data_IF_146850350645
#
_entry.id   IF_146850350645
#
_cell.length_a   1.000
_cell.length_b   1.000
_cell.length_c   1.000
_cell.angle_alpha   90.00
_cell.angle_beta   90.00
_cell.angle_gamma   90.00
#
_symmetry.space_group_name_H-M   'P 1'
#
loop_
_entity.id
_entity.type
_entity.pdbx_description
1 polymer ?
#
# COMPACT_ATOMS: atom_id res chain seq x y z
N UNK A 1 -2.46 -30.66 -1.52
CA UNK A 1 -2.88 -29.65 -2.48
C UNK A 1 -2.46 -28.44 -2.69
N UNK A 2 -1.01 -28.13 -2.78
CA UNK A 2 -0.50 -26.68 -2.54
C UNK A 2 -1.21 -25.42 -3.36
N UNK A 3 -1.69 -24.21 -2.44
CA UNK A 3 -2.43 -23.31 -3.72
C UNK A 3 -1.31 -22.99 -4.60
N UNK A 4 -1.63 -23.40 -6.00
CA UNK A 4 -0.83 -22.71 -7.17
C UNK A 4 -1.02 -21.52 -7.13
N UNK A 5 -0.71 -20.46 -6.44
CA UNK A 5 -0.28 -19.16 -6.55
C UNK A 5 0.35 -18.34 -8.06
N UNK A 6 -0.84 -18.22 -8.81
CA UNK A 6 -0.86 -17.98 -10.31
C UNK A 6 0.38 -16.35 -10.13
N UNK A 7 0.96 -15.73 -9.02
CA UNK A 7 0.97 -14.45 -9.18
C UNK A 7 1.36 -14.46 -7.87
N UNK A 8 2.65 -14.26 -7.53
CA UNK A 8 3.25 -13.79 -5.81
C UNK A 8 2.71 -12.69 -5.72
N UNK A 9 2.19 -11.94 -4.63
CA UNK A 9 2.01 -10.41 -4.48
C UNK A 9 2.02 -10.28 -2.97
N UNK A 10 3.18 -9.43 -2.90
CA UNK A 10 3.29 -9.71 -1.05
C UNK A 10 3.68 -8.03 -0.89
N UNK A 11 2.57 -7.62 0.18
CA UNK A 11 2.53 -6.37 0.67
C UNK A 11 3.05 -6.37 2.17
N UNK A 12 3.80 -5.33 2.66
CA UNK A 12 4.14 -5.05 3.79
C UNK A 12 4.49 -4.08 4.61
N UNK A 13 3.79 -3.45 5.79
CA UNK A 13 4.41 -2.20 5.74
C UNK A 13 5.53 -2.67 6.64
N UNK A 14 6.63 -2.31 6.43
CA UNK A 14 8.20 -2.16 7.19
C UNK A 14 8.34 -1.39 8.26
N UNK A 15 7.57 -0.05 8.01
CA UNK A 15 7.57 0.93 8.81
C UNK A 15 6.30 1.99 9.29
N UNK A 16 6.22 2.90 10.11
CA UNK A 16 4.85 3.72 9.86
C UNK A 16 4.88 4.42 8.26
N UNK A 17 6.05 4.62 7.97
CA UNK A 17 6.18 5.20 6.99
C UNK A 17 6.09 4.32 5.72
N UNK A 18 6.03 3.44 5.38
CA UNK A 18 7.15 2.56 4.10
C UNK A 18 6.09 1.11 4.38
N UNK A 19 5.39 1.37 3.21
CA UNK A 19 4.80 -0.21 2.49
C UNK A 19 5.62 -0.58 1.21
N UNK A 20 6.54 -1.46 1.78
CA UNK A 20 6.98 -2.31 0.91
C UNK A 20 6.01 -3.33 -0.28
N UNK A 21 5.93 -3.61 -1.44
CA UNK A 21 5.73 -4.26 -2.31
C UNK A 21 5.95 -5.16 -3.09
N UNK A 22 6.39 -6.26 -3.51
CA UNK A 22 7.07 -7.11 -4.20
C UNK A 22 6.23 -8.00 -5.08
N UNK A 23 6.09 -8.17 -6.81
CA UNK A 23 5.36 -9.30 -7.37
C UNK A 23 6.36 -9.69 -8.09
N UNK A 24 6.06 -10.93 -8.75
CA UNK A 24 6.29 -12.12 -9.46
C UNK A 24 4.78 -12.66 -10.32
N UNK A 25 4.36 -12.31 -11.45
CA UNK A 25 3.90 -13.04 -12.46
C UNK A 25 4.15 -13.98 -13.30
N UNK A 26 3.40 -15.05 -13.21
CA UNK A 26 3.68 -16.26 -13.75
C UNK A 26 3.83 -15.83 -15.08
N UNK A 27 4.35 -16.62 -16.10
CA UNK A 27 4.58 -16.45 -17.57
C UNK A 27 3.20 -16.53 -18.33
N UNK A 28 2.84 -17.63 -17.98
CA UNK A 28 0.99 -17.95 -18.48
C UNK A 28 0.28 -17.15 -18.12
N UNK A 29 0.38 -16.04 -16.94
CA UNK A 29 -0.53 -14.88 -16.75
C UNK A 29 -0.20 -14.04 -17.43
N UNK A 30 1.27 -13.26 -17.44
CA UNK A 30 1.87 -12.80 -18.06
C UNK A 30 1.25 -12.49 -19.74
N UNK A 31 1.66 -13.84 -20.24
CA UNK A 31 0.88 -13.76 -21.88
C UNK A 31 -0.38 -13.39 -22.31
N UNK A 32 -1.32 -13.71 -21.09
CA UNK A 32 -2.60 -13.63 -21.35
C UNK A 32 -2.82 -11.67 -20.53
N UNK A 33 -2.00 -11.56 -20.25
CA UNK A 33 -2.46 -9.59 -19.67
C UNK A 33 -1.18 -9.31 -21.16
N UNK A 34 -0.53 -9.60 -21.91
CA UNK A 34 -0.33 -9.44 -22.98
C UNK A 34 -1.02 -9.16 -24.08
N UNK A 35 -2.05 -10.11 -24.19
CA UNK A 35 -3.11 -10.07 -25.44
C UNK A 35 -4.16 -9.98 -25.21
N UNK A 36 -4.78 -9.03 -23.91
CA UNK A 36 -5.96 -8.48 -23.19
C UNK A 36 -5.97 -6.82 -22.52
N UNK A 37 -4.75 -6.53 -22.42
CA UNK A 37 -4.46 -5.08 -22.70
C UNK A 37 -4.26 -4.75 -22.94
N UNK A 38 -3.97 -3.55 -22.55
CA UNK A 38 -3.14 -2.29 -23.25
C UNK A 38 -1.63 -1.97 -23.13
N UNK A 39 -1.03 -2.20 -24.19
CA UNK A 39 0.61 -2.22 -23.99
C UNK A 39 1.31 -0.94 -24.19
N UNK A 40 2.42 -1.04 -23.06
CA UNK A 40 3.23 -0.08 -23.23
C UNK A 40 4.37 0.25 -24.73
N UNK A 41 5.34 0.93 -24.29
CA UNK A 41 5.96 1.59 -26.37
C UNK A 41 6.78 0.28 -26.44
N UNK A 42 7.11 -1.04 -25.45
CA UNK A 42 7.96 -2.22 -25.09
C UNK A 42 6.94 -3.47 -25.15
N UNK A 43 5.95 -3.20 -25.48
CA UNK A 43 4.54 -4.08 -25.72
C UNK A 43 4.76 -5.36 -24.57
N UNK A 44 4.54 -4.73 -23.48
CA UNK A 44 4.36 -5.31 -22.21
C UNK A 44 2.77 -4.11 -21.83
N UNK A 45 2.36 -5.27 -20.58
CA UNK A 45 0.79 -4.97 -20.31
C UNK A 45 1.08 -3.40 -18.75
N UNK A 46 0.50 -1.73 -19.56
CA UNK A 46 0.80 -1.37 -19.17
C UNK A 46 0.03 -1.21 -17.60
N UNK A 47 0.70 -1.05 -16.52
CA UNK A 47 0.24 -1.83 -14.79
C UNK A 47 -0.02 -0.85 -13.85
N UNK A 48 -0.65 -0.85 -13.36
CA UNK A 48 -1.05 -0.28 -12.16
C UNK A 48 -1.06 -0.44 -10.70
N UNK A 49 -0.19 0.28 -9.44
CA UNK A 49 -0.64 -0.39 -8.45
C UNK A 49 -1.36 0.55 -7.73
N UNK A 50 -2.68 0.12 -7.72
CA UNK A 50 -3.24 0.83 -6.78
C UNK A 50 -3.60 0.14 -5.24
N UNK A 51 -3.90 1.46 -4.57
CA UNK A 51 -4.38 1.61 -3.30
C UNK A 51 -5.56 2.44 -2.65
N UNK A 52 -5.95 1.24 -2.25
CA UNK A 52 -7.82 1.28 -1.81
C UNK A 52 -7.97 1.55 -0.39
N UNK A 53 -8.49 2.32 0.17
CA UNK A 53 -9.09 2.70 1.60
C UNK A 53 -10.27 1.62 1.46
N UNK A 54 -9.91 0.59 2.98
CA UNK A 54 -11.35 -0.30 3.24
C UNK A 54 -11.81 0.71 4.65
N UNK A 55 -13.14 1.02 4.32
CA UNK A 55 -14.01 1.68 5.72
C UNK A 55 -15.37 0.75 5.69
N UNK A 56 -15.83 -0.30 6.70
CA UNK A 56 -16.81 -0.65 6.66
C UNK A 56 -17.52 -1.49 5.47
N UNK A 57 -16.46 -2.30 5.54
CA UNK A 57 -16.89 -3.41 4.09
C UNK A 57 -17.01 -2.70 2.55
N UNK A 58 -16.39 -1.05 2.35
CA UNK A 58 -16.74 -0.26 1.45
C UNK A 58 -15.03 -0.73 0.86
N UNK A 59 -14.95 -0.24 0.04
CA UNK A 59 -13.27 0.27 -0.55
C UNK A 59 -13.58 1.12 -1.42
N UNK A 60 -12.80 1.91 -1.23
CA UNK A 60 -12.46 3.89 -1.97
C UNK A 60 -11.15 3.66 -2.70
N UNK A 61 -10.61 3.66 -4.09
CA UNK A 61 -9.29 4.11 -4.79
C UNK A 61 -9.00 5.45 -4.06
N UNK A 62 -7.37 5.45 -3.22
CA UNK A 62 -7.09 6.63 -2.66
C UNK A 62 -6.16 7.30 -3.81
N UNK A 63 -5.28 5.90 -4.24
CA UNK A 63 -4.33 6.76 -5.24
C UNK A 63 -4.07 5.24 -6.22
N UNK A 64 -3.29 5.92 -7.36
CA UNK A 64 -2.91 5.12 -8.36
C UNK A 64 -1.47 5.33 -8.91
N UNK A 65 -0.21 3.95 -8.66
CA UNK A 65 1.07 4.65 -9.38
C UNK A 65 0.81 3.60 -10.49
N UNK A 66 1.40 4.23 -11.72
CA UNK A 66 1.70 3.17 -13.04
C UNK A 66 3.46 2.69 -12.85
N UNK A 67 2.95 1.22 -12.60
CA UNK A 67 4.25 0.93 -12.72
C UNK A 67 4.03 -0.08 -13.69
N UNK A 68 5.70 -1.02 -13.94
CA UNK A 68 5.59 -2.29 -14.99
C UNK A 68 6.50 -3.32 -14.54
N UNK A 69 6.75 -4.24 -15.61
CA UNK A 69 7.36 -5.72 -14.98
C UNK A 69 6.13 -6.71 -14.61
N UNK A 70 7.10 -7.71 -15.54
CA UNK A 70 6.86 -8.95 -14.83
C UNK A 70 7.05 -9.39 -13.65
N UNK A 71 7.92 -8.58 -13.16
CA UNK A 71 8.78 -9.10 -11.65
C UNK A 71 9.23 -7.52 -11.37
N UNK A 72 8.97 -7.09 -9.75
CA UNK A 72 9.48 -5.64 -9.31
C UNK A 72 9.00 -5.53 -8.10
N UNK A 73 10.13 -4.86 -7.40
CA UNK A 73 9.88 -4.01 -6.02
C UNK A 73 10.02 -2.80 -5.73
N UNK A 74 9.08 -2.42 -4.66
CA UNK A 74 8.71 -1.18 -4.59
C UNK A 74 8.41 -0.69 -3.57
N UNK A 75 8.80 0.91 -3.17
CA UNK A 75 8.68 1.19 -1.98
C UNK A 75 7.22 2.11 -2.21
N UNK A 76 6.34 2.17 -1.32
CA UNK A 76 5.67 2.83 -1.61
C UNK A 76 5.53 3.84 -0.12
N UNK A 77 5.78 5.28 -0.43
CA UNK A 77 5.98 6.41 1.00
C UNK A 77 4.61 6.22 1.73
N UNK A 78 4.16 5.97 3.39
CA UNK A 78 2.82 6.46 3.31
C UNK A 78 2.66 7.47 3.35
N UNK A 79 1.45 8.45 2.01
CA UNK A 79 1.55 9.57 2.72
C UNK A 79 -0.30 9.97 3.38
N UNK A 80 -0.34 11.23 3.78
CA UNK A 80 -1.45 11.85 4.72
C UNK A 80 -2.56 11.34 4.11
N UNK A 81 -2.63 11.30 3.08
CA UNK A 81 -4.22 10.17 2.22
C UNK A 81 -4.45 8.91 2.84
N UNK A 82 -3.34 8.26 3.23
CA UNK A 82 -4.02 6.87 3.33
C UNK A 82 -3.74 6.66 4.58
N UNK A 83 -2.37 7.82 5.97
CA UNK A 83 -2.46 7.53 6.99
C UNK A 83 -3.31 7.27 8.20
N UNK A 84 -2.64 6.21 9.08
CA UNK A 84 -4.26 6.25 9.98
C UNK A 84 -5.25 5.47 9.41
N UNK A 85 -5.18 4.94 8.21
CA UNK A 85 -6.14 4.42 7.20
C UNK A 85 -5.88 2.55 7.27
N UNK A 86 -7.03 2.08 7.16
CA UNK A 86 -7.10 0.51 6.71
C UNK A 86 -7.09 0.46 4.94
N UNK A 87 -5.49 0.10 4.67
CA UNK A 87 -5.98 -0.16 2.89
C UNK A 87 -5.39 -1.57 2.42
N UNK A 88 -5.95 -1.51 1.15
CA UNK A 88 -5.52 -2.70 0.48
C UNK A 88 -4.76 -2.09 -0.76
N UNK A 89 -3.81 -3.16 -1.33
CA UNK A 89 -3.30 -2.96 -2.53
C UNK A 89 -4.07 -3.97 -3.69
N UNK A 90 -3.73 -3.61 -5.00
CA UNK A 90 -3.99 -4.06 -5.83
C UNK A 90 -3.22 -3.93 -7.25
N UNK A 91 -2.60 -4.72 -7.97
CA UNK A 91 -1.98 -4.81 -8.55
C UNK A 91 -2.49 -4.90 -9.86
N UNK A 92 -3.21 -3.75 -11.14
CA UNK A 92 -4.04 -3.95 -11.69
C UNK A 92 -3.48 -3.86 -13.41
N UNK A 93 -3.98 -4.34 -14.45
CA UNK A 93 -3.40 -3.75 -16.06
C UNK A 93 -5.06 -2.98 -16.31
N UNK A 94 -4.38 -1.94 -17.78
CA UNK A 94 -5.66 -1.35 -17.88
C UNK A 94 -6.05 -2.72 -19.17
N UNK A 95 -7.10 -3.06 -19.61
CA UNK A 95 -7.93 -3.72 -20.72
C UNK A 95 -7.51 -2.96 -22.12
N UNK A 96 -7.64 -3.80 -22.94
CA UNK A 96 -7.78 -3.12 -24.36
C UNK A 96 -9.70 -2.34 -24.71
N UNK A 97 -10.01 -3.00 -23.57
CA UNK A 97 -11.72 -2.13 -24.00
C UNK A 97 -12.07 -1.06 -22.50
N UNK A 98 -10.67 -0.55 -22.01
CA UNK A 98 -10.74 0.32 -21.47
C UNK A 98 -11.55 0.31 -19.69
N UNK A 99 -11.41 -0.63 -19.29
CA UNK A 99 -11.48 -1.23 -18.08
C UNK A 99 -10.44 -1.68 -17.44
N UNK A 100 -10.24 -1.99 -15.66
CA UNK A 100 -9.25 -2.23 -14.79
C UNK A 100 -9.81 -3.48 -14.85
N UNK A 101 -8.33 -4.52 -14.70
CA UNK A 101 -8.06 -6.06 -14.48
C UNK A 101 -7.34 -5.76 -13.15
N UNK A 102 -7.95 -6.83 -11.94
CA UNK A 102 -6.78 -6.86 -11.29
C UNK A 102 -6.31 -8.36 -11.38
N UNK A 103 -4.79 -7.82 -11.54
CA UNK A 103 -3.90 -9.60 -11.56
C UNK A 103 -3.68 -9.98 -10.36
N UNK A 104 -3.49 -9.07 -9.15
CA UNK A 104 -3.26 -9.65 -8.34
C UNK A 104 -3.52 -8.28 -6.99
N UNK A 105 -3.70 -9.21 -5.34
CA UNK A 105 -4.73 -7.86 -4.52
C UNK A 105 -4.38 -8.78 -3.49
N UNK A 106 -3.79 -7.42 -2.44
CA UNK A 106 -3.25 -7.93 -0.96
C UNK A 106 -4.05 -7.84 -0.05
N UNK A 107 -4.09 -8.59 1.27
CA UNK A 107 -4.95 -8.50 2.49
C UNK A 107 -4.73 -7.46 2.95
N UNK A 108 -5.86 -7.30 3.69
CA UNK A 108 -6.15 -5.34 4.45
C UNK A 108 -4.80 -5.41 5.39
N UNK A 109 -4.29 -4.00 5.29
CA UNK A 109 -3.09 -3.57 6.02
C UNK A 109 -3.44 -2.20 6.63
N UNK A 110 -2.94 -2.38 8.46
CA UNK A 110 -4.00 -1.46 9.04
C UNK A 110 -2.76 -0.60 9.14
N UNK A 111 -2.80 1.15 8.21
CA UNK A 111 -1.63 1.76 8.14
C UNK A 111 -1.78 2.63 9.97
N UNK A 112 -0.46 2.96 10.47
CA UNK A 112 -0.71 3.90 11.80
C UNK A 112 -0.52 5.67 11.02
N UNK A 113 -1.05 6.19 12.03
CA UNK A 113 -0.85 7.65 11.80
C UNK A 113 0.34 7.60 12.06
N UNK A 114 1.45 8.16 11.52
CA UNK A 114 3.08 8.91 11.65
C UNK A 114 2.84 9.41 12.80
N UNK A 115 3.77 9.29 13.63
CA UNK A 115 4.16 10.10 14.88
C UNK A 115 3.70 12.08 14.62
N UNK A 116 4.54 12.28 13.35
CA UNK A 116 4.04 13.46 13.35
C UNK A 116 2.82 14.03 12.86
N UNK A 117 1.87 12.93 12.03
CA UNK A 117 0.81 13.52 12.00
C UNK A 117 -0.41 13.46 13.35
N UNK A 118 -0.04 12.62 14.11
CA UNK A 118 -0.51 12.18 15.14
C UNK A 118 -0.42 13.30 16.19
N UNK A 119 0.60 13.97 16.52
CA UNK A 119 1.35 15.41 17.09
C UNK A 119 0.30 16.56 16.14
N UNK A 120 0.36 16.75 15.16
CA UNK A 120 -0.11 17.52 14.92
C UNK A 120 -1.64 17.34 15.10
N UNK A 121 -2.30 16.36 15.07
CA UNK A 121 -4.17 16.08 15.48
C UNK A 121 -3.99 16.65 17.12
N UNK A 122 -3.31 16.38 17.68
CA UNK A 122 -3.08 16.31 19.10
C UNK A 122 -2.91 17.70 19.46
N UNK A 123 -2.45 18.31 19.19
CA UNK A 123 -2.21 19.86 18.94
C UNK A 123 -3.43 20.61 18.56
N UNK A 124 -4.20 20.37 17.17
CA UNK A 124 -5.26 21.17 16.93
C UNK A 124 -6.38 20.60 17.36
N UNK A 125 -6.26 19.82 18.28
CA UNK A 125 -7.84 19.17 19.35
C UNK A 125 -7.18 19.56 20.31
N UNK A 126 -5.94 20.20 20.75
CA UNK A 126 -5.97 21.00 22.40
C UNK A 126 -6.18 19.93 23.50
N UNK A 127 -5.47 19.07 22.97
CA UNK A 127 -5.33 17.33 23.72
C UNK A 127 -3.98 17.16 23.82
N UNK A 128 -3.10 17.65 23.54
CA UNK A 128 -1.40 17.09 23.97
C UNK A 128 -1.32 17.34 24.91
N UNK A 129 -1.65 17.88 25.80
CA UNK A 129 -0.96 18.15 27.18
C UNK A 129 -1.33 17.14 28.05
N UNK A 130 -3.05 16.10 27.85
CA UNK A 130 -3.23 15.34 28.37
C UNK A 130 -2.96 14.01 27.86
N UNK A 131 -2.55 14.06 26.48
CA UNK A 131 -1.80 12.79 26.06
C UNK A 131 -0.53 12.73 26.60
N UNK A 132 0.04 13.69 26.53
CA UNK A 132 1.95 13.72 27.25
C UNK A 132 1.62 13.00 28.82
N UNK A 133 0.79 13.60 29.32
CA UNK A 133 0.59 13.22 31.00
C UNK A 133 -0.05 12.00 30.88
N UNK A 134 -0.82 11.02 29.93
CA UNK A 134 -0.99 10.24 30.52
C UNK A 134 0.14 9.38 30.19
N UNK A 135 0.86 9.40 29.26
CA UNK A 135 2.19 8.34 29.80
C UNK A 135 2.13 7.95 27.91
N UNK A 136 0.75 8.05 27.46
CA UNK A 136 0.93 7.59 26.09
C UNK A 136 1.82 8.14 24.85
N UNK A 137 2.48 9.20 25.32
CA UNK A 137 3.63 9.53 24.62
C UNK A 137 4.84 9.65 25.24
N UNK A 138 5.02 8.48 25.82
CA UNK A 138 6.50 8.53 26.76
C UNK A 138 7.38 7.44 26.12
N UNK A 139 6.82 6.87 23.93
CA UNK A 139 7.80 5.64 23.84
C UNK A 139 8.29 6.36 22.61
N UNK A 140 8.38 7.39 22.49
CA UNK A 140 9.41 7.99 21.30
C UNK A 140 10.31 8.73 21.35
N UNK A 141 10.56 9.15 22.93
CA UNK A 141 12.55 10.10 23.79
C UNK A 141 12.53 8.73 24.50
N UNK A 142 13.15 7.94 24.18
CA UNK A 142 13.68 7.18 25.12
C UNK A 142 15.31 7.71 25.27
N UNK A 143 15.10 8.36 26.86
CA UNK A 143 16.06 9.47 27.19
C UNK A 143 16.84 8.37 28.23
N UNK A 144 17.67 7.13 27.22
CA UNK A 144 18.60 6.91 28.49
C UNK A 144 19.79 7.89 28.70
N UNK A 145 19.53 7.96 30.10
CA UNK A 145 20.94 8.33 31.15
C UNK A 145 21.31 7.70 31.90
N UNK A 146 22.03 6.73 31.62
CA UNK A 146 22.51 6.40 32.61
C UNK A 146 23.48 6.67 33.39
N UNK A 147 23.09 6.08 34.54
CA UNK A 147 24.06 6.51 36.18
C UNK A 147 24.92 7.00 36.20
#
# INVERSE_FOLDING_TARGET
MEPNSSTKFVCLLIDENLIFTEWHIESQVWEKQKAASIADYQGDPFLFLEVWIVMEGRSTLCTEYPVYGRENRWHIFVTGEFAGRRVRLSLTAESLHGYRVIIAESGEIDVPLSGAALDKSLRKNGVKDLYDISGAGGETGGSSSSS
#
